data_IF_948967407651
#
_entry.id   IF_948967407651
#
_cell.length_a   1.000
_cell.length_b   1.000
_cell.length_c   1.000
_cell.angle_alpha   90.00
_cell.angle_beta   90.00
_cell.angle_gamma   90.00
#
_symmetry.space_group_name_H-M   'P 1'
#
loop_
_entity.id
_entity.type
_entity.pdbx_description
1 polymer ?
#
# COMPACT_ATOMS: atom_id res chain seq x y z
N UNK A 1 -10.39 1.28 16.85
CA UNK A 1 -10.74 1.99 15.53
C UNK A 1 -9.39 1.34 15.01
N UNK A 2 -9.61 0.42 13.43
CA UNK A 2 -8.58 0.04 12.49
C UNK A 2 -7.95 1.14 12.06
N UNK A 3 -7.15 1.74 11.80
CA UNK A 3 -6.20 3.02 11.09
C UNK A 3 -5.33 2.51 9.70
N UNK A 4 -5.88 1.31 9.38
CA UNK A 4 -4.84 0.62 8.48
C UNK A 4 -6.07 -0.65 7.50
N UNK A 5 -5.38 -0.09 6.34
CA UNK A 5 -5.85 -0.52 4.88
C UNK A 5 -5.24 -2.00 5.04
N UNK A 6 -6.19 -2.96 4.65
CA UNK A 6 -6.06 -4.02 4.57
C UNK A 6 -6.04 -5.27 3.26
N UNK A 7 -5.45 -6.07 2.85
CA UNK A 7 -5.26 -6.33 1.49
C UNK A 7 -4.43 -7.72 1.89
N UNK A 8 -4.76 -9.25 1.21
CA UNK A 8 -4.26 -10.33 1.65
C UNK A 8 -3.52 -10.47 2.95
N UNK A 9 -2.28 -10.87 3.20
CA UNK A 9 -1.45 -10.47 3.98
C UNK A 9 -0.73 -8.94 4.79
N UNK A 10 -1.02 -8.07 3.51
CA UNK A 10 -0.14 -6.68 3.97
C UNK A 10 -1.24 -5.71 4.60
N UNK A 11 -0.21 -5.03 5.47
CA UNK A 11 -0.98 -3.58 6.03
C UNK A 11 -0.84 -1.96 5.25
N UNK A 12 -1.65 -1.28 5.01
CA UNK A 12 -1.13 -0.17 4.60
C UNK A 12 -1.71 0.89 5.64
N UNK A 13 -0.18 1.95 5.83
CA UNK A 13 -0.96 3.31 6.34
C UNK A 13 -2.13 4.13 6.10
N UNK A 14 -2.87 5.03 6.54
CA UNK A 14 -3.66 6.28 6.05
C UNK A 14 -3.37 7.47 6.38
N UNK A 15 -2.90 8.17 5.95
CA UNK A 15 -2.43 9.28 6.14
C UNK A 15 -2.91 10.72 5.08
N UNK A 16 -3.26 12.11 5.51
CA UNK A 16 -3.60 13.16 4.74
C UNK A 16 -3.16 14.23 4.62
N UNK A 17 -2.30 14.63 3.93
CA UNK A 17 -1.53 15.92 3.72
C UNK A 17 -2.21 17.08 3.23
N UNK A 18 -2.38 17.73 4.25
CA UNK A 18 -2.99 18.98 4.48
C UNK A 18 -2.13 20.19 3.14
N UNK A 19 -0.96 19.82 2.89
CA UNK A 19 -0.70 20.97 1.78
C UNK A 19 -0.89 20.39 0.44
N UNK A 20 -0.88 18.94 0.17
CA UNK A 20 -1.25 18.66 -1.12
C UNK A 20 -2.68 18.05 -1.06
N UNK A 21 -3.66 18.21 -0.43
CA UNK A 21 -5.08 17.96 -0.24
C UNK A 21 -5.10 16.44 -0.54
N UNK A 22 -4.20 15.29 -0.23
CA UNK A 22 -4.47 14.06 -1.00
C UNK A 22 -4.05 12.94 0.25
N UNK A 23 -4.86 11.79 0.19
CA UNK A 23 -4.31 10.83 1.01
C UNK A 23 -3.21 10.06 0.48
N UNK A 24 -2.57 9.76 1.54
CA UNK A 24 -1.46 8.79 0.85
C UNK A 24 -0.63 7.76 2.18
N UNK A 25 -0.29 6.96 1.95
CA UNK A 25 0.48 5.73 2.92
C UNK A 25 0.96 4.73 2.19
N UNK A 26 1.91 4.03 3.35
CA UNK A 26 3.05 2.73 2.89
C UNK A 26 2.56 1.56 3.05
N UNK A 27 2.92 0.54 2.43
CA UNK A 27 2.64 -1.00 3.34
C UNK A 27 3.51 -1.22 4.31
N UNK A 28 2.92 -1.64 4.91
CA UNK A 28 4.21 -1.97 6.76
C UNK A 28 4.83 -3.58 6.32
N UNK A 29 6.00 -3.65 6.93
CA UNK A 29 6.75 -5.08 6.82
C UNK A 29 7.19 -5.17 6.02
N UNK A 30 7.46 -4.40 4.82
CA UNK A 30 7.96 -4.76 3.28
C UNK A 30 9.70 -3.38 3.38
N UNK A 31 10.24 -3.87 2.79
CA UNK A 31 12.05 -3.02 3.17
C UNK A 31 12.20 -1.89 2.27
N UNK A 32 11.45 -2.70 1.05
CA UNK A 32 11.70 -1.61 0.19
C UNK A 32 10.17 -0.62 0.25
N UNK A 33 10.22 0.32 -0.12
CA UNK A 33 9.33 1.65 0.06
C UNK A 33 8.26 1.11 -0.63
N UNK A 34 7.04 1.35 -0.84
CA UNK A 34 5.67 1.17 -1.19
C UNK A 34 4.75 1.90 -1.21
N UNK A 35 4.43 3.00 -1.45
CA UNK A 35 3.56 4.23 -1.29
C UNK A 35 2.64 4.10 -2.37
N UNK A 36 1.38 4.68 -1.70
CA UNK A 36 0.08 4.72 -2.06
C UNK A 36 -0.81 5.84 -2.42
N UNK A 37 -1.51 6.77 -3.06
CA UNK A 37 -2.37 7.47 -3.03
C UNK A 37 -3.51 8.07 -3.28
N UNK A 38 -4.18 8.78 -3.15
CA UNK A 38 -5.74 9.25 -3.38
C UNK A 38 -6.06 10.14 -2.85
N UNK A 39 -7.41 10.90 -4.05
CA UNK A 39 -8.06 11.99 -3.66
C UNK A 39 -9.03 11.73 -2.61
N UNK A 40 -9.78 10.21 -2.77
CA UNK A 40 -10.71 9.75 -1.86
C UNK A 40 -10.20 8.78 -1.03
N UNK A 41 -10.55 8.32 0.11
CA UNK A 41 -10.17 7.23 0.80
C UNK A 41 -10.66 5.58 -0.27
N UNK A 42 -11.12 5.96 -1.62
CA UNK A 42 -11.87 5.05 -2.53
C UNK A 42 -10.71 4.50 -3.56
N UNK A 43 -9.93 5.46 -4.18
CA UNK A 43 -8.99 5.77 -5.21
C UNK A 43 -7.46 5.09 -3.82
N UNK A 44 -7.77 5.99 -2.55
CA UNK A 44 -6.41 5.52 -1.86
C UNK A 44 -6.49 3.72 -1.73
N UNK A 45 -7.30 3.21 -1.45
CA UNK A 45 -7.83 1.75 -1.03
C UNK A 45 -7.48 1.18 -2.25
N UNK A 46 -7.81 1.46 -3.41
CA UNK A 46 -7.93 0.86 -4.54
C UNK A 46 -6.04 0.78 -4.89
N UNK A 47 -5.52 2.34 -5.42
CA UNK A 47 -4.00 2.29 -5.32
C UNK A 47 -3.25 1.48 -4.62
N UNK A 48 -3.99 1.17 -3.03
CA UNK A 48 -3.15 -0.02 -2.22
C UNK A 48 -2.82 -1.14 -2.71
N UNK A 49 -4.07 -2.08 -3.45
CA UNK A 49 -4.35 -2.65 -3.46
C UNK A 49 -3.33 -3.57 -4.96
N UNK A 50 -3.37 -1.82 -5.75
CA UNK A 50 -3.10 -2.35 -6.58
C UNK A 50 -1.48 -1.87 -7.11
N UNK A 51 -0.83 -1.55 -5.77
CA UNK A 51 0.38 -1.43 -5.57
C UNK A 51 0.79 -2.97 -4.85
N UNK A 52 0.33 -3.70 -3.84
CA UNK A 52 0.31 -4.71 -3.27
C UNK A 52 0.37 -5.84 -4.22
N UNK A 53 -0.95 -5.70 -5.68
CA UNK A 53 -0.41 -6.73 -6.24
C UNK A 53 0.84 -6.36 -7.53
N UNK A 54 0.85 -5.22 -8.15
CA UNK A 54 2.35 -5.30 -8.34
C UNK A 54 3.96 -5.73 -7.96
N UNK A 55 3.84 -5.53 -6.26
CA UNK A 55 4.82 -6.19 -5.55
C UNK A 55 4.87 -7.54 -5.85
N UNK A 56 3.54 -8.41 -5.55
CA UNK A 56 3.41 -9.58 -5.46
C UNK A 56 3.89 -9.95 -7.21
N UNK A 57 3.52 -9.59 -8.12
CA UNK A 57 3.85 -10.13 -9.66
C UNK A 57 5.74 -9.81 -9.93
N UNK A 58 5.62 -8.74 -9.56
CA UNK A 58 7.44 -7.97 -9.39
C UNK A 58 7.97 -9.06 -8.28
N UNK A 59 8.03 -9.69 -7.48
CA UNK A 59 8.43 -10.61 -6.57
C UNK A 59 8.12 -11.95 -7.20
N UNK A 60 7.17 -13.30 -7.85
CA UNK A 60 6.73 -13.59 -8.81
C UNK A 60 7.72 -13.74 -10.00
N UNK A 61 7.91 -12.39 -10.60
CA UNK A 61 9.06 -12.11 -12.16
C UNK A 61 10.49 -12.65 -11.74
N UNK A 62 10.78 -12.07 -10.36
CA UNK A 62 11.76 -12.12 -10.01
C UNK A 62 12.39 -13.54 -9.30
N UNK A 63 11.33 -14.71 -9.08
CA UNK A 63 11.45 -15.33 -7.79
C UNK A 63 11.77 -15.27 -6.61
N UNK A 64 11.53 -14.28 -6.32
CA UNK A 64 11.33 -13.76 -4.47
C UNK A 64 10.37 -14.10 -3.66
N UNK A 65 10.43 -14.89 -2.60
CA UNK A 65 10.03 -14.81 -1.38
C UNK A 65 9.46 -13.00 -1.16
N UNK A 66 7.88 -13.21 -1.31
CA UNK A 66 7.42 -11.76 -0.62
C UNK A 66 7.31 -11.48 0.82
N UNK A 67 7.83 -10.66 1.08
CA UNK A 67 8.03 -9.76 2.68
C UNK A 67 6.70 -9.47 2.54
N UNK A 68 6.18 -9.77 3.97
CA UNK A 68 4.77 -9.78 4.62
C UNK A 68 4.53 -9.45 5.76
N UNK A 69 3.10 -8.81 6.45
CA UNK A 69 2.83 -8.06 7.82
C UNK A 69 2.98 -9.52 8.63
#
# INVERSE_FOLDING_TARGET
>A
MNKLLRYKDYLGTVEYSLNDKVFFGEVLGIKSLLSYQGNTIEELEEDFKETVEDYLELCNRKKWDPEKT
#
